data_IF_187344400874
#
_entry.id   IF_187344400874
#
_cell.length_a   1.000
_cell.length_b   1.000
_cell.length_c   1.000
_cell.angle_alpha   90.00
_cell.angle_beta   90.00
_cell.angle_gamma   90.00
#
_symmetry.space_group_name_H-M   'P 1'
#
loop_
_entity.id
_entity.type
_entity.pdbx_description
1 polymer ?
#
# COMPACT_ATOMS: atom_id res chain seq x y z
N UNK A 1 19.68 -14.57 -16.36
CA UNK A 1 19.18 -13.52 -16.87
C UNK A 1 18.45 -12.98 -15.92
N UNK A 2 17.08 -13.81 -15.68
CA UNK A 2 16.09 -13.95 -14.94
C UNK A 2 15.99 -13.68 -13.56
N UNK A 3 17.78 -13.88 -12.71
CA UNK A 3 17.91 -13.86 -11.07
C UNK A 3 18.46 -12.44 -11.25
N UNK A 4 19.17 -12.21 -11.96
CA UNK A 4 19.23 -10.35 -11.98
C UNK A 4 18.48 -9.76 -12.20
N UNK A 5 17.64 -9.72 -13.24
CA UNK A 5 16.32 -9.50 -13.31
C UNK A 5 15.24 -9.45 -12.12
N UNK A 6 15.59 -10.08 -11.46
CA UNK A 6 14.92 -10.03 -9.84
C UNK A 6 15.53 -9.26 -8.49
N UNK A 7 16.15 -8.80 -9.21
CA UNK A 7 17.03 -7.97 -7.75
C UNK A 7 16.70 -6.21 -8.62
N UNK A 8 16.19 -6.24 -9.63
CA UNK A 8 15.85 -4.61 -10.46
C UNK A 8 14.68 -3.96 -9.49
N UNK A 9 14.77 -2.88 -9.76
CA UNK A 9 13.29 -1.99 -9.23
C UNK A 9 12.65 -2.45 -10.26
N UNK A 10 11.18 -2.08 -9.56
CA UNK A 10 9.48 -2.68 -10.69
C UNK A 10 9.73 -1.96 -11.82
N UNK A 11 9.69 -0.98 -11.79
CA UNK A 11 10.46 0.68 -12.49
C UNK A 11 11.39 -0.69 -13.96
N UNK A 12 12.33 -0.12 -13.68
CA UNK A 12 13.56 -0.38 -14.75
C UNK A 12 13.05 -2.78 -15.45
N UNK A 13 12.37 -3.15 -14.54
CA UNK A 13 11.51 -4.60 -15.11
C UNK A 13 10.52 -4.24 -16.28
N UNK A 14 9.84 -3.19 -16.05
CA UNK A 14 9.05 -2.70 -16.97
C UNK A 14 9.13 -2.21 -18.66
N UNK A 15 10.51 -1.86 -18.26
CA UNK A 15 10.93 -0.82 -19.68
C UNK A 15 11.68 -2.15 -20.37
N UNK A 16 11.31 -2.07 -22.10
CA UNK A 16 12.20 -2.64 -23.12
C UNK A 16 12.04 -4.18 -22.66
N UNK A 17 13.21 -4.51 -23.15
CA UNK A 17 13.78 -6.06 -23.43
C UNK A 17 13.59 -6.73 -22.05
N UNK A 18 13.24 -6.73 -20.91
CA UNK A 18 13.33 -7.04 -19.50
C UNK A 18 12.04 -7.26 -19.18
N UNK A 19 11.59 -6.88 -20.15
CA UNK A 19 9.85 -6.93 -19.77
C UNK A 19 9.31 -8.76 -19.86
N UNK A 20 9.66 -9.14 -20.65
CA UNK A 20 9.73 -10.65 -21.17
C UNK A 20 10.29 -11.39 -20.01
N UNK A 21 11.03 -11.22 -19.35
CA UNK A 21 11.63 -11.80 -18.45
C UNK A 21 11.35 -11.67 -16.97
N UNK A 22 10.51 -10.45 -16.60
CA UNK A 22 9.25 -9.97 -15.38
C UNK A 22 7.88 -10.56 -15.50
N UNK A 23 7.52 -11.90 -15.28
CA UNK A 23 6.59 -12.65 -15.62
C UNK A 23 6.73 -13.16 -13.69
N UNK A 24 5.35 -12.93 -13.36
CA UNK A 24 4.87 -14.02 -12.00
C UNK A 24 5.88 -15.58 -11.89
N UNK A 25 5.55 -16.28 -12.75
CA UNK A 25 6.39 -17.59 -13.08
C UNK A 25 7.98 -17.57 -12.59
N UNK A 26 8.37 -16.22 -13.25
CA UNK A 26 10.14 -16.03 -13.77
C UNK A 26 10.49 -15.76 -12.32
N UNK A 27 9.60 -15.18 -11.63
CA UNK A 27 9.92 -14.31 -10.39
C UNK A 27 9.62 -15.80 -9.11
N UNK A 28 8.28 -16.30 -9.00
CA UNK A 28 8.37 -17.41 -8.66
C UNK A 28 9.68 -18.71 -8.27
N UNK A 29 10.03 -18.96 -9.72
CA UNK A 29 11.17 -20.06 -10.36
C UNK A 29 12.31 -19.51 -9.81
N UNK A 30 12.75 -18.03 -9.66
CA UNK A 30 14.10 -17.44 -9.43
C UNK A 30 13.90 -17.19 -7.68
N UNK A 31 12.68 -17.26 -6.99
CA UNK A 31 12.92 -17.40 -5.57
C UNK A 31 12.89 -18.66 -5.25
N UNK A 32 12.41 -19.55 -5.37
CA UNK A 32 12.49 -20.84 -5.56
C UNK A 32 14.07 -21.49 -6.03
N UNK A 33 14.68 -21.58 -6.71
CA UNK A 33 16.10 -21.48 -6.77
C UNK A 33 16.76 -20.75 -5.78
N UNK A 34 16.66 -19.37 -5.52
CA UNK A 34 17.81 -19.06 -4.56
C UNK A 34 17.25 -19.79 -3.45
N UNK A 35 15.71 -20.23 -3.21
CA UNK A 35 16.12 -20.73 -1.56
C UNK A 35 16.72 -22.20 -1.57
N UNK A 36 16.50 -23.21 -2.69
CA UNK A 36 17.58 -24.35 -2.98
C UNK A 36 19.07 -23.85 -2.58
N UNK A 37 19.36 -23.16 -3.37
CA UNK A 37 20.61 -22.62 -3.66
C UNK A 37 20.95 -21.95 -2.16
N UNK A 38 20.85 -21.02 -1.25
CA UNK A 38 20.73 -21.11 -0.45
C UNK A 38 20.46 -21.71 0.70
N UNK A 39 20.23 -22.75 0.63
CA UNK A 39 19.59 -23.67 1.77
C UNK A 39 21.30 -25.00 1.66
N UNK A 40 21.82 -25.27 0.17
CA UNK A 40 22.51 -25.67 -0.29
C UNK A 40 24.13 -25.72 0.07
N UNK A 41 23.88 -24.14 -0.26
CA UNK A 41 25.48 -23.14 0.42
C UNK A 41 25.23 -23.36 1.98
N UNK A 42 24.31 -23.03 2.62
CA UNK A 42 24.28 -23.33 4.30
C UNK A 42 24.51 -24.92 4.67
N UNK A 43 24.37 -25.71 3.83
CA UNK A 43 24.42 -26.87 4.64
C UNK A 43 25.98 -27.24 4.43
N UNK A 44 26.36 -26.61 2.95
CA UNK A 44 27.65 -27.20 2.60
C UNK A 44 28.78 -26.28 3.77
N UNK A 45 28.28 -24.91 4.22
CA UNK A 45 29.60 -23.97 4.90
C UNK A 45 29.58 -24.98 6.50
N UNK A 46 28.04 -25.01 6.78
CA UNK A 46 27.52 -25.77 8.15
C UNK A 46 28.71 -27.13 8.46
N UNK A 47 28.74 -28.15 7.42
CA UNK A 47 29.42 -29.40 7.63
C UNK A 47 31.03 -28.51 7.37
N UNK A 48 31.53 -27.42 5.97
CA UNK A 48 32.84 -27.35 6.18
C UNK A 48 33.45 -26.57 7.90
N UNK A 49 32.19 -25.69 8.41
CA UNK A 49 32.43 -24.91 9.74
C UNK A 49 32.55 -26.14 10.70
N UNK A 50 32.10 -27.63 10.95
CA UNK A 50 31.95 -28.02 11.57
C UNK A 50 33.05 -28.90 11.55
N UNK A 51 33.60 -29.39 10.34
CA UNK A 51 34.95 -29.97 10.49
C UNK A 51 36.15 -28.84 10.74
N UNK A 52 35.45 -27.69 10.82
CA UNK A 52 36.89 -27.04 11.27
C UNK A 52 36.87 -26.78 12.82
N UNK A 53 36.02 -25.95 13.17
CA UNK A 53 35.49 -26.18 14.33
C UNK A 53 35.92 -26.62 15.47
N UNK A 54 35.83 -28.60 15.05
CA UNK A 54 36.29 -29.74 15.87
C UNK A 54 37.99 -29.74 14.95
N UNK A 55 38.34 -29.12 14.59
CA UNK A 55 39.90 -29.05 14.26
C UNK A 55 40.71 -28.04 15.29
N UNK A 56 39.80 -26.95 15.52
CA UNK A 56 40.36 -26.26 16.14
C UNK A 56 40.02 -25.41 17.49
N UNK A 57 38.89 -24.60 17.49
CA UNK A 57 38.77 -24.22 19.06
C UNK A 57 37.71 -25.39 19.76
N UNK A 58 36.75 -26.35 18.80
CA UNK A 58 36.41 -27.49 19.25
C UNK A 58 37.20 -28.30 20.11
N UNK A 59 38.07 -28.60 19.48
CA UNK A 59 39.17 -29.39 19.61
C UNK A 59 40.11 -29.27 21.51
N UNK A 60 39.89 -28.35 21.15
CA UNK A 60 40.76 -27.09 22.91
C UNK A 60 39.79 -27.86 23.73
N UNK A 61 38.63 -27.78 23.81
CA UNK A 61 37.23 -28.27 24.73
C UNK A 61 36.85 -29.59 24.62
N UNK A 62 36.74 -30.22 23.54
CA UNK A 62 36.62 -32.04 23.42
C UNK A 62 38.07 -32.79 24.39
N UNK A 63 39.71 -31.90 23.92
CA UNK A 63 40.44 -32.66 24.40
C UNK A 63 40.41 -32.59 26.34
N UNK A 64 40.20 -31.38 26.52
CA UNK A 64 40.27 -31.39 28.10
C UNK A 64 38.97 -31.72 29.23
N UNK A 65 37.78 -31.91 27.92
CA UNK A 65 36.81 -33.37 29.32
C UNK A 65 36.53 -33.94 27.65
N UNK A 66 37.15 -35.57 28.16
CA UNK A 66 37.32 -36.57 27.87
C UNK A 66 35.85 -37.44 27.71
N UNK A 67 35.40 -36.67 28.73
CA UNK A 67 33.91 -37.60 28.93
C UNK A 67 33.02 -36.58 29.23
N UNK A 68 32.35 -35.99 27.69
CA UNK A 68 30.96 -35.31 28.29
C UNK A 68 29.71 -35.57 28.55
N UNK A 69 28.87 -35.22 29.55
CA UNK A 69 27.93 -35.34 30.00
C UNK A 69 26.97 -34.58 28.49
N UNK A 70 25.77 -35.58 28.24
CA UNK A 70 24.65 -35.34 27.18
C UNK A 70 24.29 -33.63 26.89
N UNK A 71 23.95 -33.17 27.71
CA UNK A 71 23.75 -31.71 28.18
C UNK A 71 24.60 -30.58 27.79
N UNK A 72 25.99 -30.93 28.21
CA UNK A 72 27.87 -30.50 27.62
C UNK A 72 27.72 -30.55 26.04
N UNK A 73 27.57 -31.46 25.78
CA UNK A 73 27.88 -31.81 24.70
C UNK A 73 26.62 -31.32 23.47
N UNK A 74 25.21 -31.27 23.93
CA UNK A 74 24.46 -30.26 23.24
C UNK A 74 24.53 -28.47 23.54
N UNK A 75 24.86 -28.44 24.45
CA UNK A 75 25.12 -26.64 24.85
C UNK A 75 26.58 -26.40 24.00
N UNK A 76 27.40 -27.30 23.85
CA UNK A 76 29.18 -26.79 22.49
C UNK A 76 28.05 -27.15 21.38
N UNK A 77 27.88 -28.23 20.66
CA UNK A 77 26.92 -27.89 19.82
C UNK A 77 25.91 -26.75 19.42
N UNK A 78 25.20 -26.29 20.20
CA UNK A 78 24.46 -25.30 20.10
C UNK A 78 25.16 -23.85 20.27
N UNK A 79 26.39 -23.44 21.08
CA UNK A 79 27.31 -22.52 20.62
C UNK A 79 27.77 -22.51 19.25
N UNK A 80 28.00 -23.67 18.64
CA UNK A 80 29.07 -23.94 17.39
C UNK A 80 27.96 -23.65 16.33
N UNK A 81 26.59 -23.68 16.99
CA UNK A 81 25.41 -23.25 15.60
C UNK A 81 25.17 -21.87 15.56
N UNK A 82 24.88 -21.36 17.17
CA UNK A 82 24.44 -19.99 17.03
C UNK A 82 26.00 -19.45 16.37
N UNK A 83 27.18 -19.26 16.60
CA UNK A 83 28.50 -18.91 16.38
C UNK A 83 28.64 -18.98 14.81
N UNK A 84 28.33 -20.23 14.13
CA UNK A 84 28.06 -20.24 13.01
C UNK A 84 26.58 -18.97 12.04
N UNK A 85 25.44 -19.04 13.09
CA UNK A 85 24.79 -18.03 12.26
C UNK A 85 25.31 -16.99 12.12
N UNK A 86 25.57 -16.24 13.32
CA UNK A 86 26.48 -14.91 13.50
C UNK A 86 27.58 -14.36 12.29
N UNK A 87 28.25 -15.68 11.28
CA UNK A 87 29.15 -15.17 10.07
C UNK A 87 28.80 -14.68 9.35
N UNK A 88 29.21 -13.32 8.59
CA UNK A 88 28.92 -12.77 7.42
C UNK A 88 28.68 -13.73 6.18
N UNK A 89 28.80 -14.49 6.13
CA UNK A 89 28.13 -15.61 5.26
C UNK A 89 27.22 -16.29 5.02
N UNK A 90 26.92 -16.25 6.24
CA UNK A 90 25.38 -17.26 7.02
C UNK A 90 24.33 -16.24 7.19
N UNK A 91 24.40 -15.61 7.61
CA UNK A 91 23.76 -14.29 7.39
C UNK A 91 23.09 -13.79 6.00
N UNK A 92 24.04 -13.75 5.19
CA UNK A 92 23.70 -13.32 3.96
C UNK A 92 23.19 -14.41 3.83
N UNK A 93 23.39 -15.71 3.60
CA UNK A 93 22.44 -16.77 3.09
C UNK A 93 20.82 -17.45 4.09
N UNK A 94 20.93 -16.68 4.87
CA UNK A 94 19.47 -16.44 5.94
C UNK A 94 18.73 -15.44 5.23
N UNK A 95 19.88 -14.27 5.08
CA UNK A 95 18.79 -12.77 3.77
C UNK A 95 18.57 -13.85 2.46
N UNK A 96 19.02 -14.22 1.37
CA UNK A 96 19.09 -14.84 0.46
C UNK A 96 17.51 -15.78 0.50
N UNK A 97 17.38 -16.40 1.88
CA UNK A 97 16.66 -17.40 2.02
C UNK A 97 15.23 -16.99 2.21
N UNK A 98 15.35 -15.97 3.08
CA UNK A 98 14.30 -15.14 3.38
C UNK A 98 13.42 -14.33 2.09
N UNK A 99 14.66 -13.54 1.73
CA UNK A 99 14.14 -12.83 0.27
C UNK A 99 13.45 -13.22 -0.98
N UNK A 100 14.04 -14.78 -1.06
CA UNK A 100 13.36 -15.85 -2.13
C UNK A 100 12.28 -16.17 -1.68
N UNK A 101 11.80 -16.64 -0.44
CA UNK A 101 10.30 -16.86 0.36
C UNK A 101 9.24 -15.54 -0.53
N UNK A 102 10.34 -14.31 0.36
CA UNK A 102 9.15 -13.22 -0.08
C UNK A 102 8.97 -12.83 -1.27
N UNK A 103 9.58 -13.34 -2.02
CA UNK A 103 9.70 -12.86 -3.82
C UNK A 103 8.78 -14.15 -4.53
N UNK A 104 9.14 -15.23 -3.80
CA UNK A 104 7.84 -16.50 -4.72
C UNK A 104 6.31 -15.96 -3.54
N UNK A 105 5.95 -15.50 -2.85
CA UNK A 105 4.97 -15.21 -1.78
C UNK A 105 4.19 -13.81 -2.85
N UNK A 106 5.16 -12.90 -2.74
CA UNK A 106 4.45 -11.56 -3.37
C UNK A 106 4.20 -11.72 -4.80
N UNK A 107 4.82 -12.63 -6.07
CA UNK A 107 4.82 -12.76 -6.93
C UNK A 107 3.00 -13.59 -6.96
N UNK A 108 3.51 -14.86 -6.15
CA UNK A 108 2.14 -15.83 -6.77
C UNK A 108 0.82 -15.03 -5.61
N UNK A 109 0.84 -14.28 -4.96
CA UNK A 109 -0.49 -13.36 -4.19
C UNK A 109 -0.59 -12.24 -5.03
N UNK A 110 -0.07 -11.65 -5.34
CA UNK A 110 -0.30 -10.08 -5.84
C UNK A 110 0.07 -10.51 -7.31
N UNK A 111 0.84 -11.16 -8.54
CA UNK A 111 0.86 -11.04 -9.68
C UNK A 111 2.09 -10.16 -9.92
N UNK A 112 2.60 -9.17 -8.53
CA UNK A 112 3.60 -8.20 -8.84
C UNK A 112 4.89 -8.82 -8.99
N UNK A 113 5.92 -7.68 -9.71
CA UNK A 113 7.12 -8.62 -9.51
C UNK A 113 7.88 -7.42 -8.93
N UNK A 114 7.91 -7.29 -7.72
CA UNK A 114 8.98 -6.62 -6.81
C UNK A 114 10.36 -6.80 -6.89
N UNK A 115 11.17 -5.91 -6.63
CA UNK A 115 12.69 -6.30 -6.76
C UNK A 115 13.26 -6.82 -5.48
N UNK A 116 13.63 -6.43 -4.44
CA UNK A 116 13.90 -7.22 -3.57
C UNK A 116 12.92 -7.10 -2.86
N UNK A 117 12.34 -7.96 -2.44
CA UNK A 117 10.95 -8.10 -1.55
C UNK A 117 11.31 -7.93 -0.35
N UNK A 118 11.98 -7.69 0.40
CA UNK A 118 12.38 -7.83 1.72
C UNK A 118 12.46 -5.86 1.85
N UNK A 119 13.11 -5.43 1.07
CA UNK A 119 12.79 -3.50 1.09
C UNK A 119 11.74 -3.06 0.69
N UNK A 120 10.92 -3.56 -0.51
CA UNK A 120 9.85 -3.19 -1.12
C UNK A 120 8.51 -3.33 -0.38
N UNK A 121 8.14 -4.63 0.46
CA UNK A 121 7.08 -4.74 1.06
C UNK A 121 6.85 -3.77 2.12
N UNK A 122 8.14 -3.66 3.07
CA UNK A 122 7.69 -3.11 4.04
C UNK A 122 7.83 -1.47 3.80
N UNK A 123 8.10 -1.31 2.82
CA UNK A 123 7.87 0.17 2.60
C UNK A 123 6.82 0.91 2.50
N UNK A 124 5.46 -0.52 1.40
CA UNK A 124 4.40 -0.36 1.03
C UNK A 124 3.74 -0.82 1.65
N UNK A 125 4.05 -1.31 3.02
CA UNK A 125 2.89 -1.82 3.99
C UNK A 125 2.72 -0.37 4.78
N UNK A 126 4.11 0.47 5.23
CA UNK A 126 3.81 1.87 5.72
C UNK A 126 3.64 2.70 4.54
N UNK A 127 3.45 2.62 3.72
CA UNK A 127 2.50 3.75 2.29
C UNK A 127 0.99 3.18 2.62
N UNK A 128 0.87 1.82 2.45
CA UNK A 128 -0.72 1.70 2.57
C UNK A 128 -1.67 1.65 4.14
N UNK A 129 -0.74 1.64 5.22
CA UNK A 129 -0.78 2.25 6.89
C UNK A 129 -1.30 3.82 6.87
N UNK A 130 -0.02 4.26 6.10
CA UNK A 130 -0.21 5.75 5.89
C UNK A 130 -1.63 6.59 5.19
N UNK A 131 -2.10 5.88 4.01
CA UNK A 131 -3.44 6.06 3.61
C UNK A 131 -4.55 5.23 4.27
N UNK A 132 -4.16 4.93 4.76
CA UNK A 132 -5.53 3.93 5.66
C UNK A 132 -5.58 4.93 6.77
N UNK A 133 -4.51 5.43 7.17
CA UNK A 133 -4.80 6.25 8.54
C UNK A 133 -5.30 7.84 8.18
N UNK A 134 -4.96 8.28 6.63
CA UNK A 134 -5.35 9.52 6.29
C UNK A 134 -6.87 9.34 5.59
N UNK A 135 -7.34 7.94 5.34
CA UNK A 135 -8.82 8.02 5.07
C UNK A 135 -9.47 7.46 6.11
N UNK A 136 -8.87 7.14 7.57
CA UNK A 136 -9.78 6.67 8.71
C UNK A 136 -9.61 8.11 9.62
N UNK A 137 -8.68 9.38 9.71
CA UNK A 137 -9.05 10.87 10.07
C UNK A 137 -9.82 11.59 8.98
N UNK A 138 -9.78 11.09 7.77
CA UNK A 138 -11.04 12.00 6.88
C UNK A 138 -12.72 11.44 7.49
N UNK A 139 -12.35 10.36 7.56
CA UNK A 139 -13.92 9.59 8.20
C UNK A 139 -14.02 9.88 9.57
N UNK A 140 -13.21 10.20 10.08
CA UNK A 140 -13.19 10.48 11.56
C UNK A 140 -14.12 12.30 11.27
N UNK A 141 -13.66 12.93 10.50
CA UNK A 141 -13.90 14.32 10.59
C UNK A 141 -15.39 14.26 9.72
N UNK A 142 -15.43 13.87 8.91
CA UNK A 142 -16.79 13.96 8.10
C UNK A 142 -17.87 13.09 8.84
N UNK A 143 -18.81 14.02 8.96
CA UNK A 143 -20.19 13.44 10.06
C UNK A 143 -21.00 12.40 9.67
N UNK A 144 -22.14 12.15 10.43
CA UNK A 144 -23.37 11.08 9.49
C UNK A 144 -23.31 11.98 8.12
N UNK A 145 -23.88 10.94 7.75
CA UNK A 145 -24.06 11.09 5.84
C UNK A 145 -25.42 11.78 5.69
N UNK A 146 -25.22 13.18 4.98
CA UNK A 146 -26.82 14.38 5.22
C UNK A 146 -26.70 14.70 3.31
N UNK A 147 -27.85 14.88 2.95
CA UNK A 147 -28.24 15.39 1.52
C UNK A 147 -27.26 16.07 1.88
N UNK A 148 -26.74 16.40 0.74
CA UNK A 148 -25.50 17.69 -0.66
C UNK A 148 -26.28 19.19 -0.35
N UNK A 149 -25.60 19.62 0.08
CA UNK A 149 -26.05 21.34 -0.08
C UNK A 149 -25.48 21.87 -1.30
N UNK A 150 -26.69 22.25 -2.08
CA UNK A 150 -26.21 23.07 -3.46
C UNK A 150 -26.13 24.81 -2.72
N UNK A 151 -25.39 25.28 -3.23
CA UNK A 151 -25.08 26.74 -3.53
C UNK A 151 -25.04 27.09 -5.05
N UNK A 152 -26.23 28.19 -5.33
CA UNK A 152 -26.12 28.58 -6.42
C UNK A 152 -25.59 29.77 -6.67
N UNK A 153 -24.73 29.65 -7.87
CA UNK A 153 -23.96 30.83 -7.85
C UNK A 153 -24.32 32.12 -7.92
N UNK A 154 -25.60 32.64 -7.80
CA UNK A 154 -25.57 33.72 -7.41
C UNK A 154 -25.81 34.14 -5.72
N UNK A 155 -25.59 33.13 -4.62
CA UNK A 155 -25.71 32.82 -3.24
C UNK A 155 -24.35 33.09 -3.01
N UNK A 156 -23.63 32.56 -3.89
CA UNK A 156 -22.27 31.84 -3.51
C UNK A 156 -21.41 33.14 -3.75
N UNK A 157 -20.34 33.19 -2.59
CA UNK A 157 -19.53 34.38 -2.98
C UNK A 157 -18.55 34.54 -3.74
N UNK A 158 -18.39 33.29 -4.41
CA UNK A 158 -17.12 32.89 -5.59
C UNK A 158 -17.66 33.36 -6.74
N UNK A 159 -19.21 33.48 -6.82
CA UNK A 159 -19.86 33.68 -8.08
C UNK A 159 -20.16 32.01 -8.56
N UNK A 160 -19.81 30.88 -8.34
CA UNK A 160 -19.18 30.06 -8.25
C UNK A 160 -20.38 28.77 -8.05
N UNK A 161 -21.12 27.96 -8.30
CA UNK A 161 -21.46 26.54 -8.24
C UNK A 161 -21.05 26.27 -7.00
N UNK A 162 -21.19 26.17 -5.32
CA UNK A 162 -21.01 25.73 -4.45
C UNK A 162 -21.62 24.03 -4.36
N UNK A 163 -20.66 22.62 -4.22
CA UNK A 163 -21.73 21.59 -4.06
C UNK A 163 -20.50 21.26 -2.30
N UNK A 164 -21.32 20.82 -1.27
CA UNK A 164 -20.74 20.11 -0.10
C UNK A 164 -21.64 19.04 0.46
N UNK A 165 -20.70 18.03 0.10
CA UNK A 165 -20.79 16.74 -0.16
C UNK A 165 -20.22 16.38 1.10
N UNK A 166 -21.02 15.05 1.77
CA UNK A 166 -20.20 13.99 3.42
C UNK A 166 -19.75 13.39 2.09
N UNK A 167 -19.66 12.81 1.03
CA UNK A 167 -19.45 11.93 0.22
C UNK A 167 -18.31 12.11 -0.68
N UNK A 168 -17.27 11.47 -1.01
CA UNK A 168 -15.97 11.43 -1.74
C UNK A 168 -16.62 11.42 -3.01
N UNK A 169 -17.31 12.67 -4.23
CA UNK A 169 -17.60 12.46 -5.58
C UNK A 169 -16.50 11.93 -6.35
N UNK A 170 -16.24 11.32 -7.28
CA UNK A 170 -15.34 10.69 -7.92
C UNK A 170 -15.08 11.67 -9.04
N UNK A 171 -15.45 12.93 -9.03
CA UNK A 171 -15.44 14.19 -10.19
C UNK A 171 -13.90 14.16 -10.44
N UNK A 172 -13.43 14.42 -11.20
CA UNK A 172 -12.00 14.79 -11.85
C UNK A 172 -12.04 16.07 -12.34
N UNK A 173 -11.06 16.79 -12.58
CA UNK A 173 -11.13 18.18 -13.07
C UNK A 173 -11.37 18.53 -14.52
N UNK A 174 -11.31 17.81 -15.59
CA UNK A 174 -11.44 17.18 -16.62
C UNK A 174 -12.78 16.69 -17.19
N UNK A 175 -13.77 16.56 -15.72
CA UNK A 175 -15.39 16.40 -16.02
C UNK A 175 -15.99 17.63 -16.25
N UNK A 176 -17.18 17.39 -17.15
CA UNK A 176 -17.71 18.70 -17.03
C UNK A 176 -19.31 17.74 -16.08
N UNK A 177 -20.20 18.41 -14.88
CA UNK A 177 -20.99 18.41 -14.45
C UNK A 177 -22.21 18.79 -15.11
N UNK A 178 -23.09 18.46 -15.20
CA UNK A 178 -24.46 18.74 -15.50
C UNK A 178 -25.45 18.85 -14.57
N UNK A 179 -26.42 20.25 -14.23
CA UNK A 179 -26.65 20.48 -12.94
C UNK A 179 -27.23 21.46 -13.45
N UNK A 180 -28.91 21.43 -13.09
CA UNK A 180 -30.14 22.66 -13.67
C UNK A 180 -30.33 22.97 -15.20
N UNK A 181 -29.60 22.32 -15.64
CA UNK A 181 -29.58 22.41 -17.29
C UNK A 181 -28.58 23.26 -17.55
N UNK A 182 -27.57 23.42 -17.08
CA UNK A 182 -26.20 23.98 -16.63
C UNK A 182 -25.15 23.27 -16.97
N UNK A 183 -23.74 23.90 -17.48
CA UNK A 183 -22.87 22.80 -17.49
C UNK A 183 -21.89 23.70 -16.99
N UNK A 184 -21.22 23.15 -15.75
CA UNK A 184 -20.16 23.30 -15.05
C UNK A 184 -18.45 22.28 -15.07
N UNK A 185 -17.52 23.25 -14.47
CA UNK A 185 -16.37 22.55 -14.67
C UNK A 185 -15.67 22.22 -13.08
N UNK A 186 -15.17 21.79 -12.48
CA UNK A 186 -14.54 21.70 -11.09
C UNK A 186 -13.29 22.18 -10.83
N UNK A 187 -13.13 22.89 -10.21
CA UNK A 187 -12.17 24.53 -10.18
C UNK A 187 -11.54 23.96 -8.61
N UNK A 188 -12.10 23.59 -7.64
CA UNK A 188 -11.27 23.43 -6.62
C UNK A 188 -12.27 22.41 -5.76
N UNK A 189 -11.39 21.35 -5.22
CA UNK A 189 -11.89 20.38 -4.20
C UNK A 189 -11.03 20.16 -3.10
N UNK A 190 -11.87 20.74 -1.78
CA UNK A 190 -10.88 20.58 -0.60
C UNK A 190 -12.28 20.31 0.50
N UNK A 191 -11.74 19.69 1.99
CA UNK A 191 -12.56 19.56 2.79
C UNK A 191 -12.51 20.58 3.80
N UNK A 192 -13.72 21.48 4.45
CA UNK A 192 -13.56 22.72 4.99
C UNK A 192 -14.90 21.99 5.76
N UNK A 193 -14.77 23.00 7.30
CA UNK A 193 -15.25 23.01 8.37
C UNK A 193 -16.73 23.29 8.24
N UNK A 194 -17.78 22.30 8.04
CA UNK A 194 -19.34 23.38 7.87
C UNK A 194 -19.88 22.35 9.58
N UNK A 195 -20.48 23.61 10.23
CA UNK A 195 -20.77 23.51 11.72
C UNK A 195 -19.45 22.33 12.30
N UNK A 196 -20.37 21.30 12.84
CA UNK A 196 -19.31 20.37 13.82
C UNK A 196 -18.16 19.87 13.13
N UNK A 197 -19.05 19.35 12.00
CA UNK A 197 -18.22 18.37 10.91
C UNK A 197 -17.64 19.26 9.93
N UNK A 198 -16.83 18.40 9.23
CA UNK A 198 -15.92 18.53 7.85
C UNK A 198 -16.90 18.09 6.94
N UNK A 199 -17.44 18.49 5.27
CA UNK A 199 -17.50 18.42 4.45
C UNK A 199 -16.98 18.53 3.13
N UNK A 200 -16.96 18.14 2.20
CA UNK A 200 -16.41 18.29 0.78
C UNK A 200 -17.00 19.37 0.27
N UNK A 201 -16.17 20.23 0.12
CA UNK A 201 -16.11 21.89 -0.95
C UNK A 201 -16.65 21.17 -2.46
N UNK A 202 -16.76 21.16 -3.29
CA UNK A 202 -16.68 21.34 -4.72
C UNK A 202 -16.83 22.39 -5.11
N UNK A 203 -16.54 23.65 -5.71
CA UNK A 203 -16.08 24.89 -6.22
C UNK A 203 -16.13 24.60 -7.99
N UNK A 204 -17.67 24.49 -8.74
CA UNK A 204 -17.74 24.61 -9.82
C UNK A 204 -17.78 25.42 -10.17
N UNK A 205 -17.34 25.77 -11.58
CA UNK A 205 -17.43 26.73 -12.63
C UNK A 205 -18.07 27.04 -13.62
N UNK A 206 -19.26 28.08 -14.06
CA UNK A 206 -19.97 27.77 -14.87
C UNK A 206 -19.36 27.58 -16.79
N UNK A 207 -19.47 26.99 -17.41
CA UNK A 207 -19.44 27.14 -18.75
C UNK A 207 -19.91 28.24 -19.60
N UNK A 208 -19.44 28.71 -20.88
CA UNK A 208 -19.77 29.21 -21.26
C UNK A 208 -20.81 28.48 -22.97
N UNK A 209 -22.09 29.09 -22.67
CA UNK A 209 -22.29 28.09 -24.15
C UNK A 209 -21.69 28.18 -25.37
N UNK A 210 -20.32 28.56 -25.70
CA UNK A 210 -19.69 28.26 -27.06
C UNK A 210 -18.47 27.59 -26.43
N UNK A 211 -17.93 27.25 -25.30
CA UNK A 211 -17.35 26.50 -24.94
C UNK A 211 -17.16 24.71 -25.31
N UNK A 212 -16.50 24.32 -25.60
CA UNK A 212 -16.00 23.34 -26.20
C UNK A 212 -16.11 22.08 -24.67
N UNK A 213 -16.74 21.49 -24.70
CA UNK A 213 -17.22 20.48 -23.50
C UNK A 213 -15.84 19.16 -24.23
N UNK A 214 -15.34 19.37 -23.62
CA UNK A 214 -14.12 17.98 -23.71
C UNK A 214 -14.33 16.79 -22.30
N UNK A 215 -14.62 15.87 -22.37
CA UNK A 215 -14.26 14.89 -21.40
C UNK A 215 -15.96 14.83 -21.82
N UNK A 216 -15.96 13.63 -20.38
CA UNK A 216 -17.22 12.88 -20.19
C UNK A 216 -18.00 13.73 -19.01
N UNK A 217 -19.25 13.88 -19.54
CA UNK A 217 -20.66 14.83 -18.59
C UNK A 217 -21.14 13.57 -17.98
N UNK A 218 -20.94 14.15 -16.37
CA UNK A 218 -21.88 13.87 -15.13
C UNK A 218 -22.90 14.66 -15.07
N UNK A 219 -24.26 13.61 -14.81
CA UNK A 219 -25.61 14.31 -14.86
C UNK A 219 -25.33 14.55 -12.79
N UNK A 220 -25.24 15.43 -12.46
CA UNK A 220 -26.05 15.75 -11.01
C UNK A 220 -27.33 16.15 -10.61
N UNK A 221 -27.85 15.26 -10.97
CA UNK A 221 -29.61 15.45 -10.12
C UNK A 221 -29.22 15.40 -8.69
N UNK A 222 -30.39 16.48 -8.45
CA UNK A 222 -30.38 16.71 -6.29
C UNK A 222 -30.99 15.96 -5.81
N UNK A 223 -30.46 15.21 -4.70
CA UNK A 223 -31.34 14.38 -3.92
C UNK A 223 -31.88 15.03 -3.03
N UNK A 224 -32.58 16.04 -3.67
CA UNK A 224 -33.48 16.65 -3.24
C UNK A 224 -35.20 16.46 -2.84
N UNK A 225 -35.68 15.43 -3.97
CA UNK A 225 -36.88 14.64 -3.42
C UNK A 225 -37.20 13.34 -2.62
N UNK A 226 -36.13 13.19 -1.85
CA UNK A 226 -36.53 12.84 -0.38
C UNK A 226 -37.00 13.08 0.53
N UNK A 227 -37.97 13.67 1.27
CA UNK A 227 -39.23 13.66 2.20
C UNK A 227 -39.31 15.39 2.43
N UNK A 228 -40.03 15.81 1.82
CA UNK A 228 -41.24 16.86 2.23
C UNK A 228 -42.25 16.61 3.07
N UNK A 229 -42.29 15.61 4.23
CA UNK A 229 -43.22 15.25 4.99
C UNK A 229 -43.01 16.08 6.18
N UNK A 230 -42.27 17.20 6.55
CA UNK A 230 -42.61 17.66 7.83
C UNK A 230 -42.91 19.35 7.52
N UNK A 231 -43.46 19.75 6.77
CA UNK A 231 -44.53 20.99 6.96
C UNK A 231 -45.37 21.07 8.21
N UNK A 232 -44.29 20.47 9.57
CA UNK A 232 -45.19 21.33 10.84
C UNK A 232 -45.80 22.63 10.88
N UNK A 233 -46.59 22.79 10.78
CA UNK A 233 -47.65 23.96 10.83
C UNK A 233 -46.94 24.67 12.00
N UNK A 234 -46.44 26.11 12.14
CA UNK A 234 -46.34 26.78 13.41
C UNK A 234 -47.59 27.55 13.22
N UNK A 235 -48.30 26.75 14.70
CA UNK A 235 -49.45 27.76 14.83
C UNK A 235 -49.20 29.02 15.12
N UNK A 236 -50.23 29.77 14.73
CA UNK A 236 -50.52 31.06 14.16
C UNK A 236 -51.84 31.12 15.59
N UNK A 237 -51.26 31.28 16.47
CA UNK A 237 -52.35 31.54 17.65
C UNK A 237 -52.43 33.04 17.32
N UNK A 238 -53.51 33.67 17.06
CA UNK A 238 -54.10 35.13 17.00
C UNK A 238 -55.18 35.04 18.25
N UNK A 239 -55.17 35.94 19.15
CA UNK A 239 -56.46 36.01 20.18
C UNK A 239 -56.58 35.53 20.99
#
# INVERSE_FOLDING_TARGET
MAFVVATFPEHVKRQGRLASYSTAAWHVASGVVEIIAAVAFFIVGLIDYVSTFSRTAGWTYLTNQPVLDYGQFFGVGTLGFLSYLLLPRTLFLVYCFGEGILRALDASLTGRHLGMAAVALPWRAVAALAVWGQSAKIAALIGPSRPDEVVEPADSRFSMLEIYSTEEKPWREEQVVAHGGRFFQLAEKRLVPRGRHHAWRYLLHELEEREILRGTIVRYDDVSEAGDSSRCPRGAELR
#
